data_IF_546836957775
#
_entry.id   IF_546836957775
#
_cell.length_a   1.000
_cell.length_b   1.000
_cell.length_c   1.000
_cell.angle_alpha   90.00
_cell.angle_beta   90.00
_cell.angle_gamma   90.00
#
_symmetry.space_group_name_H-M   'P 1'
#
loop_
_entity.id
_entity.type
_entity.pdbx_description
1 polymer ?
#
# COMPACT_ATOMS: atom_id res chain seq x y z
N UNK A 1 0.91 -4.57 -1.90
CA UNK A 1 0.00 -3.56 -0.87
C UNK A 1 -0.49 -4.12 0.46
N UNK A 2 -1.92 -4.89 -0.41
CA UNK A 2 -2.49 -5.35 0.71
C UNK A 2 -2.43 -6.82 1.37
N UNK A 3 -1.12 -7.29 1.23
CA UNK A 3 -0.93 -8.71 1.36
C UNK A 3 -1.64 -9.08 2.71
N UNK A 4 -0.48 -8.27 4.02
CA UNK A 4 -0.72 -8.64 4.59
C UNK A 4 -2.61 -8.35 5.52
N UNK A 5 -3.49 -7.52 5.40
CA UNK A 5 -4.65 -7.45 5.79
C UNK A 5 -5.76 -8.34 5.01
N UNK A 6 -5.15 -9.04 3.83
CA UNK A 6 -5.97 -9.78 3.03
C UNK A 6 -5.69 -11.16 3.75
N UNK A 7 -4.50 -11.88 3.93
CA UNK A 7 -4.07 -12.67 4.45
C UNK A 7 -4.40 -12.59 6.09
N UNK A 8 -4.62 -11.59 7.00
CA UNK A 8 -5.25 -11.32 8.27
C UNK A 8 -6.61 -11.68 8.53
N UNK A 9 -7.32 -11.22 7.21
CA UNK A 9 -9.06 -11.64 7.26
C UNK A 9 -9.37 -12.92 6.36
N UNK A 10 -8.30 -13.47 5.52
CA UNK A 10 -9.07 -14.67 5.25
C UNK A 10 -9.18 -15.74 6.13
N UNK A 11 -10.62 -16.39 5.31
CA UNK A 11 -11.12 -17.33 6.43
C UNK A 11 -11.35 -16.86 7.68
N UNK A 12 -11.51 -15.49 7.87
CA UNK A 12 -11.66 -15.27 9.45
C UNK A 12 -12.94 -15.02 9.36
N UNK A 13 -14.06 -15.20 10.45
CA UNK A 13 -15.66 -14.77 10.52
C UNK A 13 -15.82 -13.64 11.71
N UNK A 14 -14.13 -13.16 11.76
CA UNK A 14 -14.09 -11.93 12.74
C UNK A 14 -13.76 -11.03 12.18
N UNK A 15 -13.24 -11.26 10.79
CA UNK A 15 -12.27 -9.84 10.41
C UNK A 15 -13.08 -9.84 8.77
N UNK A 16 -12.35 -8.40 8.50
CA UNK A 16 -12.98 -8.31 6.86
C UNK A 16 -12.21 -7.24 6.66
N UNK A 17 -12.47 -7.98 5.72
CA UNK A 17 -11.14 -7.09 4.17
C UNK A 17 -12.47 -6.11 3.02
N UNK A 18 -11.81 -4.76 3.24
CA UNK A 18 -12.30 -3.56 2.71
C UNK A 18 -11.71 -3.44 1.22
N UNK A 19 -11.23 -3.82 0.06
CA UNK A 19 -10.48 -2.63 -0.79
C UNK A 19 -11.25 -1.74 -1.74
N UNK A 20 -10.34 -0.62 -1.63
CA UNK A 20 -10.86 0.51 -2.16
C UNK A 20 -9.75 1.07 -3.17
N UNK A 21 -10.30 0.48 -4.67
CA UNK A 21 -9.66 1.02 -5.73
C UNK A 21 -9.74 2.28 -5.89
N UNK A 22 -8.45 2.80 -6.12
CA UNK A 22 -8.73 4.43 -6.52
C UNK A 22 -8.80 5.31 -7.76
N UNK A 23 -7.85 4.71 -8.58
CA UNK A 23 -7.74 4.78 -9.70
C UNK A 23 -8.43 3.46 -10.96
N UNK A 24 -8.43 3.88 -11.93
CA UNK A 24 -9.32 3.13 -12.89
C UNK A 24 -7.54 2.25 -13.70
N UNK A 25 -6.66 2.42 -13.44
CA UNK A 25 -5.62 1.51 -14.26
C UNK A 25 -5.80 2.07 -15.80
N UNK A 26 -6.44 2.75 -16.17
CA UNK A 26 -6.18 2.88 -17.89
C UNK A 26 -5.01 3.45 -18.57
N UNK A 27 -4.21 3.87 -17.77
CA UNK A 27 -2.54 4.33 -17.88
C UNK A 27 -1.85 2.81 -17.57
N UNK A 28 -1.64 2.27 -17.35
CA UNK A 28 -1.33 0.91 -17.29
C UNK A 28 -0.08 0.25 -18.52
N UNK A 29 0.84 -0.11 -18.51
CA UNK A 29 2.01 -0.52 -19.53
C UNK A 29 1.23 -1.80 -20.13
N UNK A 30 1.12 -1.14 -21.79
CA UNK A 30 1.11 -2.55 -22.74
C UNK A 30 2.16 -2.90 -23.38
N UNK A 31 2.30 -4.56 -23.05
CA UNK A 31 3.24 -5.12 -24.53
C UNK A 31 2.58 -6.49 -24.36
N UNK A 32 2.77 -7.23 -25.03
CA UNK A 32 2.64 -8.63 -26.04
C UNK A 32 0.81 -8.58 -26.15
N UNK A 33 -0.07 -9.29 -25.32
CA UNK A 33 -1.15 -9.61 -25.61
C UNK A 33 -1.79 -8.13 -25.48
N UNK A 34 -1.65 -7.17 -24.47
CA UNK A 34 -1.90 -5.72 -24.35
C UNK A 34 -1.65 -4.58 -25.68
N UNK A 35 -0.86 -4.92 -26.18
CA UNK A 35 0.09 -3.87 -27.14
C UNK A 35 -1.25 -3.14 -27.70
N UNK A 36 -2.00 -3.50 -27.96
CA UNK A 36 -3.15 -2.89 -29.27
C UNK A 36 -4.42 -2.18 -28.67
N UNK A 37 -4.37 -2.30 -26.80
CA UNK A 37 -5.55 -1.84 -25.90
C UNK A 37 -5.18 -0.53 -25.99
N UNK A 38 -6.28 0.42 -26.30
CA UNK A 38 -6.98 1.84 -25.80
C UNK A 38 -6.92 1.85 -24.33
N UNK A 39 -6.71 2.75 -23.87
CA UNK A 39 -7.02 2.98 -22.27
C UNK A 39 -8.32 2.40 -21.82
N UNK A 40 -9.51 2.99 -22.52
CA UNK A 40 -10.75 2.34 -22.37
C UNK A 40 -10.98 0.74 -21.94
N UNK A 41 -10.25 -0.23 -22.95
CA UNK A 41 -10.30 -1.44 -23.14
C UNK A 41 -9.10 -2.11 -21.89
N UNK A 42 -7.94 -1.23 -21.44
CA UNK A 42 -7.26 -1.49 -20.12
C UNK A 42 -8.02 -1.59 -19.36
N UNK A 43 -8.38 -0.44 -18.37
CA UNK A 43 -9.63 0.09 -17.66
C UNK A 43 -10.88 -1.26 -17.03
N UNK A 44 -10.86 -1.62 -18.35
CA UNK A 44 -12.07 -2.53 -18.39
C UNK A 44 -11.08 -4.06 -17.59
N UNK A 45 -10.13 -4.12 -18.47
CA UNK A 45 -9.26 -5.28 -17.69
C UNK A 45 -8.86 -5.11 -16.57
N UNK A 46 -8.75 -4.03 -16.21
CA UNK A 46 -8.16 -3.53 -14.76
C UNK A 46 -8.85 -3.72 -13.78
N UNK A 47 -10.52 -3.38 -14.34
CA UNK A 47 -11.58 -4.03 -13.24
C UNK A 47 -11.71 -5.54 -13.36
N UNK A 48 -11.60 -5.99 -14.33
CA UNK A 48 -11.77 -7.46 -14.62
C UNK A 48 -10.86 -8.09 -13.44
N UNK A 49 -9.32 -7.92 -13.53
CA UNK A 49 -8.59 -8.46 -12.66
C UNK A 49 -8.85 -7.83 -10.97
N UNK A 50 -9.11 -6.90 -10.64
CA UNK A 50 -9.31 -6.78 -9.11
C UNK A 50 -10.88 -7.44 -8.84
N UNK A 51 -11.67 -7.68 -9.32
CA UNK A 51 -12.64 -8.58 -8.95
C UNK A 51 -12.42 -10.30 -8.80
N UNK A 52 -11.26 -10.38 -9.55
CA UNK A 52 -10.89 -11.76 -9.42
C UNK A 52 -9.76 -11.63 -8.32
N UNK A 53 -9.04 -10.83 -7.90
CA UNK A 53 -8.21 -10.49 -6.91
C UNK A 53 -9.10 -10.69 -5.46
N UNK A 54 -10.66 -9.91 -5.42
CA UNK A 54 -11.70 -10.30 -4.43
C UNK A 54 -12.11 -11.28 -4.53
N UNK A 55 -12.26 -11.99 -5.30
CA UNK A 55 -13.04 -13.31 -5.02
C UNK A 55 -11.77 -14.27 -4.55
N UNK A 56 -10.73 -14.40 -4.92
CA UNK A 56 -9.19 -15.09 -4.45
C UNK A 56 -8.82 -14.50 -2.96
N UNK A 57 -9.12 -13.28 -2.50
CA UNK A 57 -8.86 -13.11 -1.30
C UNK A 57 -10.10 -12.89 -0.26
N UNK A 58 -10.87 -13.44 -0.60
CA UNK A 58 -12.06 -13.47 0.02
C UNK A 58 -12.45 -12.40 0.88
N UNK A 59 -12.60 -10.89 -0.09
CA UNK A 59 -12.50 -9.68 0.26
C UNK A 59 -14.42 -9.50 0.68
N UNK A 60 -14.65 -8.56 1.74
CA UNK A 60 -15.59 -8.80 2.12
C UNK A 60 -16.41 -7.48 1.40
N UNK A 61 -15.53 -6.63 0.71
CA UNK A 61 -15.92 -5.43 -0.17
C UNK A 61 -14.80 -5.08 -1.26
N UNK A 62 -15.57 -5.06 -2.37
CA UNK A 62 -14.45 -3.95 -2.98
C UNK A 62 -15.54 -3.39 -4.15
N UNK A 63 -14.55 -2.06 -3.20
CA UNK A 63 -14.97 -0.67 -3.78
C UNK A 63 -13.64 0.30 -5.10
N UNK A 64 -14.76 0.31 -6.34
CA UNK A 64 -13.82 0.72 -7.48
C UNK A 64 -14.25 2.10 -7.65
N UNK A 65 -13.57 3.07 -7.69
CA UNK A 65 -13.92 4.69 -7.69
C UNK A 65 -13.40 5.19 -8.68
N UNK A 66 -12.85 4.54 -9.66
CA UNK A 66 -12.99 4.84 -11.01
C UNK A 66 -12.20 6.19 -11.42
N UNK A 67 -11.49 6.84 -10.92
CA UNK A 67 -10.85 8.17 -10.56
C UNK A 67 -9.45 8.07 -11.77
N UNK A 68 -9.47 9.01 -13.03
CA UNK A 68 -7.94 9.20 -13.69
C UNK A 68 -6.84 9.19 -12.56
N UNK A 69 -5.81 8.67 -12.94
CA UNK A 69 -4.47 9.21 -12.71
C UNK A 69 -4.20 10.66 -12.22
N UNK A 70 -4.09 11.51 -13.11
CA UNK A 70 -4.26 12.85 -13.03
C UNK A 70 -5.28 13.24 -11.93
N UNK A 71 -6.59 13.08 -11.77
CA UNK A 71 -7.42 13.33 -10.87
C UNK A 71 -6.68 13.44 -9.15
N UNK A 72 -5.73 12.33 -9.05
CA UNK A 72 -5.42 11.85 -7.85
C UNK A 72 -4.18 12.71 -7.57
N UNK A 73 -3.17 13.18 -8.78
CA UNK A 73 -2.33 13.90 -8.83
C UNK A 73 -2.49 15.42 -8.11
N UNK A 74 -3.73 15.54 -8.58
CA UNK A 74 -4.39 17.26 -8.00
C UNK A 74 -4.83 17.20 -6.87
N UNK A 75 -3.70 17.74 -6.12
CA UNK A 75 -3.86 17.92 -4.24
C UNK A 75 -4.82 19.13 -3.91
N UNK A 76 -5.60 19.52 -4.98
CA UNK A 76 -6.99 20.57 -4.72
C UNK A 76 -8.03 19.50 -4.91
N UNK A 77 -8.30 18.76 -5.57
CA UNK A 77 -9.15 17.83 -6.28
C UNK A 77 -9.79 17.13 -4.73
N UNK A 78 -11.40 17.58 -4.49
CA UNK A 78 -11.98 16.81 -3.49
C UNK A 78 -12.75 16.00 -3.54
N UNK A 79 -13.43 15.53 -4.66
CA UNK A 79 -14.41 14.28 -4.87
C UNK A 79 -13.65 12.89 -4.82
N UNK A 80 -12.17 13.08 -4.46
CA UNK A 80 -11.63 11.49 -3.82
C UNK A 80 -11.42 11.56 -2.48
N UNK A 81 -11.64 12.76 -1.84
CA UNK A 81 -11.43 12.68 -0.25
C UNK A 81 -12.70 12.80 0.14
N UNK A 82 -14.46 13.39 -0.58
CA UNK A 82 -14.99 13.16 -0.24
C UNK A 82 -15.98 11.48 -0.32
N UNK A 83 -15.25 10.72 -1.25
CA UNK A 83 -15.76 9.50 -2.13
C UNK A 83 -15.15 8.40 -0.63
N UNK A 84 -13.53 8.98 -0.21
CA UNK A 84 -12.87 8.06 0.43
C UNK A 84 -14.06 8.72 1.88
N UNK A 85 -14.31 9.76 2.53
CA UNK A 85 -14.98 10.06 3.83
C UNK A 85 -16.34 8.92 3.60
N UNK A 86 -17.35 8.81 3.26
CA UNK A 86 -18.05 8.11 2.71
C UNK A 86 -17.81 6.96 3.02
N UNK A 87 -17.23 6.34 2.40
CA UNK A 87 -16.55 4.77 2.47
C UNK A 87 -16.34 4.18 4.19
N UNK A 88 -15.20 5.47 4.52
CA UNK A 88 -14.84 5.39 5.80
C UNK A 88 -15.91 5.58 7.07
N UNK A 89 -17.06 6.57 6.71
CA UNK A 89 -18.29 6.66 7.61
C UNK A 89 -18.86 4.87 7.45
N UNK A 90 -18.97 4.72 6.45
CA UNK A 90 -20.12 3.38 5.88
C UNK A 90 -19.38 2.11 6.68
N UNK A 91 -18.22 1.76 6.41
CA UNK A 91 -17.08 0.92 7.10
C UNK A 91 -16.94 1.01 8.22
N UNK A 92 -16.10 1.97 8.62
CA UNK A 92 -16.32 2.51 10.19
C UNK A 92 -14.51 1.24 10.40
N UNK A 93 -13.37 1.34 9.55
CA UNK A 93 -12.52 0.35 9.70
C UNK A 93 -11.52 0.76 10.92
N UNK A 94 -11.06 -0.87 11.90
CA UNK A 94 -10.35 -0.54 13.14
C UNK A 94 -8.86 -0.20 12.15
N UNK A 95 -8.43 -0.57 11.06
CA UNK A 95 -6.90 -0.71 10.46
C UNK A 95 -7.31 0.42 8.87
N UNK A 96 -6.57 0.81 8.86
CA UNK A 96 -6.38 1.56 7.23
C UNK A 96 -4.99 0.96 6.87
N UNK A 97 -4.77 0.62 5.80
CA UNK A 97 -3.50 0.29 4.89
C UNK A 97 -3.70 1.15 3.46
N UNK A 98 -2.57 1.87 3.57
CA UNK A 98 -2.44 2.74 2.13
C UNK A 98 -1.16 3.00 1.96
N UNK A 99 -0.84 3.85 0.77
CA UNK A 99 0.56 4.46 0.11
C UNK A 99 1.44 4.73 1.04
N UNK A 100 2.79 4.35 1.21
CA UNK A 100 3.78 5.73 1.94
C UNK A 100 3.94 6.72 1.46
N UNK A 101 4.68 7.60 2.08
CA UNK A 101 4.74 9.28 1.86
C UNK A 101 6.09 9.11 1.22
N UNK A 102 7.04 8.29 1.36
CA UNK A 102 8.01 8.29 0.55
C UNK A 102 8.02 7.33 -0.65
N UNK A 103 6.80 7.11 -1.36
CA UNK A 103 6.96 6.17 -2.77
C UNK A 103 7.49 7.05 -3.80
N UNK A 104 7.82 6.32 -4.94
CA UNK A 104 8.13 7.21 -5.40
C UNK A 104 7.36 7.34 -7.00
N UNK A 105 5.99 6.42 -6.83
CA UNK A 105 5.07 6.98 -7.54
C UNK A 105 3.84 7.88 -6.91
N UNK A 106 4.00 9.26 -7.35
CA UNK A 106 3.34 10.46 -7.69
C UNK A 106 1.80 9.67 -7.49
N UNK A 107 1.25 8.89 -7.84
CA UNK A 107 -0.30 8.58 -7.64
C UNK A 107 -0.81 7.83 -6.41
N UNK A 108 0.04 7.32 -6.03
CA UNK A 108 0.81 6.18 -4.30
C UNK A 108 0.83 7.32 -3.50
N UNK A 109 1.62 8.15 -3.65
CA UNK A 109 1.72 9.56 -2.83
C UNK A 109 0.30 10.58 -2.53
N UNK A 110 -0.29 10.71 -3.82
CA UNK A 110 -1.92 11.81 -3.81
C UNK A 110 -2.83 10.67 -3.44
N UNK A 111 -2.80 9.32 -3.48
CA UNK A 111 -3.66 8.22 -2.49
C UNK A 111 -3.54 8.46 -0.97
N UNK A 112 -2.39 8.26 -0.74
CA UNK A 112 -2.00 8.13 0.62
C UNK A 112 -2.80 9.73 1.55
N UNK A 113 -2.22 10.81 0.63
CA UNK A 113 -2.33 12.45 1.13
C UNK A 113 -4.21 12.58 1.41
N UNK A 114 -4.62 11.98 -0.02
CA UNK A 114 -6.40 11.93 0.20
C UNK A 114 -6.82 11.25 1.13
N UNK A 115 -6.20 10.31 1.27
CA UNK A 115 -6.77 8.98 2.52
C UNK A 115 -6.89 10.07 4.21
N UNK A 116 -5.00 10.40 3.95
CA UNK A 116 -5.02 11.31 5.59
C UNK A 116 -5.95 12.40 5.09
N UNK A 117 -6.08 13.02 4.60
CA UNK A 117 -7.42 13.93 4.52
C UNK A 117 -8.92 13.65 4.69
N UNK A 118 -9.14 12.55 4.00
CA UNK A 118 -10.49 11.79 4.13
C UNK A 118 -10.74 11.24 5.76
N UNK A 119 -9.96 10.96 6.63
CA UNK A 119 -9.95 10.48 8.20
C UNK A 119 -9.98 11.66 8.74
N UNK A 120 -8.91 12.65 8.39
CA UNK A 120 -9.16 13.80 9.72
C UNK A 120 -10.68 14.35 9.39
N UNK A 121 -11.24 14.15 8.44
CA UNK A 121 -12.67 15.13 8.01
C UNK A 121 -13.48 13.91 8.72
N UNK A 122 -13.13 13.19 9.55
CA UNK A 122 -14.07 12.28 10.28
C UNK A 122 -14.36 12.76 11.59
N UNK A 123 -14.90 12.80 12.32
CA UNK A 123 -15.18 13.04 13.70
C UNK A 123 -13.74 11.92 14.27
N UNK A 124 -13.20 12.58 15.47
CA UNK A 124 -12.23 11.87 16.34
C UNK A 124 -12.72 10.52 16.94
N UNK A 125 -13.74 10.63 17.21
CA UNK A 125 -13.87 9.11 17.57
C UNK A 125 -14.45 7.94 17.00
N UNK A 126 -14.87 8.52 15.53
CA UNK A 126 -15.32 7.78 14.14
C UNK A 126 -13.54 7.52 13.68
N UNK A 127 -12.44 8.24 13.55
CA UNK A 127 -11.50 7.62 13.48
C UNK A 127 -10.81 6.44 13.10
N UNK A 128 -10.43 5.66 12.28
CA UNK A 128 -9.33 4.60 12.62
C UNK A 128 -8.06 4.57 13.22
N UNK A 129 -8.26 3.32 14.73
CA UNK A 129 -7.32 3.35 15.23
C UNK A 129 -5.45 3.29 14.58
N UNK A 130 -5.39 3.12 13.46
CA UNK A 130 -3.79 2.54 13.07
C UNK A 130 -4.26 3.01 11.52
N UNK A 131 -3.40 3.94 10.91
CA UNK A 131 -3.15 4.12 9.52
C UNK A 131 -1.48 3.38 8.97
N UNK A 132 -1.60 2.64 8.53
CA UNK A 132 0.11 2.08 7.67
C UNK A 132 -0.07 2.40 6.29
N UNK A 133 0.99 2.76 6.04
CA UNK A 133 1.97 3.68 4.96
C UNK A 133 2.37 2.62 4.24
N UNK A 134 2.13 1.48 3.70
CA UNK A 134 2.92 0.18 3.00
C UNK A 134 3.51 0.30 1.77
N UNK A 135 4.67 -0.16 1.68
CA UNK A 135 5.85 -0.01 0.68
C UNK A 135 5.29 -0.63 -0.49
N UNK A 136 5.17 0.29 -1.57
CA UNK A 136 4.99 -0.95 -2.97
C UNK A 136 6.09 -0.37 -3.88
N UNK A 137 6.34 0.48 -4.91
CA UNK A 137 7.33 0.91 -5.55
C UNK A 137 9.02 1.44 -5.09
N UNK A 138 8.55 2.18 -3.90
CA UNK A 138 9.64 2.10 -3.00
C UNK A 138 9.67 1.41 -1.96
N UNK A 139 10.68 0.22 -1.69
CA UNK A 139 10.42 -0.41 -0.48
C UNK A 139 10.82 0.45 1.06
N UNK A 140 10.76 0.42 2.48
CA UNK A 140 10.91 1.30 3.00
C UNK A 140 12.29 0.29 4.53
N UNK A 141 12.97 -0.49 3.79
CA UNK A 141 14.43 -0.91 4.01
C UNK A 141 15.25 0.07 4.60
N UNK A 142 15.40 1.28 3.76
CA UNK A 142 16.06 2.63 4.10
C UNK A 142 15.60 3.11 5.37
N UNK A 143 14.11 2.84 5.91
CA UNK A 143 14.15 3.40 7.47
C UNK A 143 14.93 2.44 8.41
N UNK A 144 15.49 3.28 9.37
CA UNK A 144 15.74 2.65 10.91
C UNK A 144 14.78 1.74 11.26
N UNK A 145 15.48 0.76 11.41
CA UNK A 145 14.84 -0.62 11.78
C UNK A 145 13.65 -0.62 13.13
N UNK A 146 13.91 -0.06 13.88
CA UNK A 146 12.95 0.44 15.30
C UNK A 146 12.02 1.64 14.68
N UNK A 147 11.94 2.36 13.44
CA UNK A 147 10.56 2.65 12.72
C UNK A 147 10.07 1.75 11.67
N UNK A 148 10.15 0.46 11.36
CA UNK A 148 9.35 0.20 10.44
C UNK A 148 8.27 -0.77 11.35
N UNK A 149 7.35 -1.09 10.89
CA UNK A 149 6.04 -1.85 11.13
C UNK A 149 6.23 -2.67 10.23
N UNK A 150 7.03 -4.63 11.00
CA UNK A 150 6.71 -5.57 9.78
C UNK A 150 5.67 -6.33 10.13
N UNK A 151 5.14 -6.76 8.71
CA UNK A 151 3.99 -7.92 8.71
C UNK A 151 4.66 -8.75 8.05
N UNK A 152 4.27 -10.21 8.93
CA UNK A 152 4.89 -11.22 8.84
C UNK A 152 4.16 -12.13 7.33
N UNK A 153 4.53 -12.24 6.42
CA UNK A 153 4.01 -12.57 5.00
C UNK A 153 4.34 -14.58 4.68
N UNK A 154 4.97 -15.03 5.62
CA UNK A 154 5.56 -16.24 5.70
C UNK A 154 4.08 -17.24 5.34
N UNK A 155 2.80 -17.04 6.00
CA UNK A 155 1.60 -18.18 6.40
C UNK A 155 1.08 -17.91 4.54
N UNK A 156 0.90 -18.82 3.85
CA UNK A 156 -0.15 -18.85 2.51
C UNK A 156 0.60 -18.35 1.79
N UNK A 157 1.90 -19.08 1.21
CA UNK A 157 2.36 -18.56 0.03
C UNK A 157 1.69 -18.12 -1.65
N UNK A 158 0.26 -19.56 -1.60
CA UNK A 158 -0.05 -20.21 -2.72
C UNK A 158 -1.52 -18.93 -2.82
N UNK A 159 -1.47 -18.54 -1.97
CA UNK A 159 -2.97 -17.33 -1.90
C UNK A 159 -2.08 -16.10 -2.37
N UNK A 160 -1.13 -15.74 -1.26
CA UNK A 160 -0.01 -14.38 -2.07
C UNK A 160 0.07 -14.64 -3.88
N UNK A 161 0.23 -15.80 -4.69
CA UNK A 161 1.21 -16.10 -5.32
C UNK A 161 -0.42 -15.83 -6.73
N UNK A 162 -1.34 -17.14 -5.73
CA UNK A 162 -2.19 -16.50 -6.58
C UNK A 162 -3.06 -15.18 -6.98
N UNK A 163 -3.06 -13.92 -5.61
CA UNK A 163 -3.31 -12.77 -5.68
C UNK A 163 -2.66 -11.93 -6.75
N UNK A 164 -1.38 -11.87 -6.66
CA UNK A 164 -0.55 -11.43 -7.42
C UNK A 164 -0.68 -11.81 -9.27
N UNK A 165 -0.97 -13.17 -9.44
CA UNK A 165 -0.68 -13.83 -10.37
C UNK A 165 -2.28 -13.33 -11.50
N UNK A 166 -3.59 -13.13 -10.51
CA UNK A 166 -4.58 -13.02 -11.52
C UNK A 166 -4.55 -11.37 -12.66
N UNK A 167 -3.03 -10.36 -11.95
CA UNK A 167 -3.12 -9.20 -12.83
C UNK A 167 -2.07 -9.51 -14.29
N UNK A 168 -2.76 -10.23 -15.04
CA UNK A 168 -1.69 -10.60 -16.02
C UNK A 168 -1.26 -9.32 -16.81
N UNK A 169 -2.33 -7.80 -16.86
CA UNK A 169 -2.38 -7.41 -17.42
C UNK A 169 -0.77 -6.72 -17.10
N UNK A 170 -0.34 -6.55 -15.74
CA UNK A 170 0.48 -5.91 -14.89
C UNK A 170 2.23 -6.82 -15.36
N UNK A 171 1.66 -8.62 -15.16
CA UNK A 171 2.71 -9.24 -15.60
C UNK A 171 3.39 -9.29 -17.11
N UNK A 172 2.15 -9.40 -17.60
CA UNK A 172 2.52 -9.81 -19.65
C UNK A 172 2.37 -8.85 -20.08
N UNK A 173 1.59 -7.41 -19.33
CA UNK A 173 1.76 -6.58 -19.77
C UNK A 173 3.26 -5.51 -19.74
N UNK A 174 4.23 -5.93 -19.76
CA UNK A 174 5.57 -5.27 -19.44
C UNK A 174 5.77 -5.08 -17.89
N UNK A 175 5.87 -5.75 -16.73
CA UNK A 175 6.31 -5.16 -15.64
C UNK A 175 6.28 -6.55 -14.53
N UNK A 176 7.64 -7.10 -14.17
CA UNK A 176 7.17 -8.81 -13.91
C UNK A 176 7.05 -8.54 -12.08
N UNK A 177 5.76 -8.24 -11.95
CA UNK A 177 5.37 -7.50 -10.38
C UNK A 177 5.44 -8.93 -9.54
N UNK A 178 4.71 -9.93 -10.14
CA UNK A 178 4.89 -11.77 -9.63
C UNK A 178 6.01 -11.94 -9.07
N UNK A 179 7.77 -11.88 -9.90
CA UNK A 179 8.82 -11.96 -9.78
C UNK A 179 8.76 -10.96 -7.85
N UNK A 180 9.28 -9.35 -8.20
CA UNK A 180 9.46 -8.68 -7.76
C UNK A 180 8.48 -8.75 -6.21
N UNK A 181 7.38 -8.83 -6.37
CA UNK A 181 6.92 -8.62 -5.35
C UNK A 181 7.24 -9.53 -3.95
N UNK A 182 7.64 -10.94 -4.69
CA UNK A 182 8.01 -12.07 -3.47
C UNK A 182 9.35 -11.83 -3.22
N UNK A 183 10.00 -11.23 -4.26
CA UNK A 183 11.12 -11.28 -4.31
C UNK A 183 11.65 -10.20 -3.03
N UNK A 184 10.80 -9.08 -3.01
CA UNK A 184 11.06 -8.07 -1.85
C UNK A 184 10.80 -9.11 -0.64
N UNK A 185 9.69 -9.23 -0.31
CA UNK A 185 9.07 -9.79 0.66
C UNK A 185 10.40 -10.77 1.16
N UNK A 186 10.38 -11.39 0.67
CA UNK A 186 11.69 -12.45 0.85
C UNK A 186 12.94 -11.88 1.00
N UNK A 187 13.74 -10.79 0.32
CA UNK A 187 14.82 -9.73 0.07
C UNK A 187 14.55 -9.50 2.12
N UNK A 188 13.47 -8.46 2.62
CA UNK A 188 13.14 -7.88 4.19
C UNK A 188 13.08 -9.25 4.83
N UNK A 189 12.69 -10.53 4.66
CA UNK A 189 12.54 -11.06 5.70
C UNK A 189 13.95 -11.63 6.10
N UNK A 190 14.82 -11.70 4.94
CA UNK A 190 16.32 -12.55 5.48
C UNK A 190 17.26 -11.15 6.00
N UNK A 191 17.14 -10.12 5.04
CA UNK A 191 18.12 -8.85 5.77
C UNK A 191 17.50 -8.13 6.62
N UNK A 192 16.30 -8.38 7.48
CA UNK A 192 15.84 -7.50 8.90
C UNK A 192 16.41 -7.18 9.47
N UNK A 193 17.32 -8.84 10.38
CA UNK A 193 18.18 -8.98 10.92
C UNK A 193 19.72 -9.45 11.05
N UNK A 194 20.82 -8.43 10.86
CA UNK A 194 22.17 -8.52 10.79
C UNK A 194 23.08 -10.29 11.46
N UNK A 195 22.23 -10.73 12.68
CA UNK A 195 22.60 -11.37 13.16
C UNK A 195 22.19 -12.81 13.70
N UNK A 196 20.46 -12.36 13.75
CA UNK A 196 19.97 -13.07 13.54
C UNK A 196 19.75 -14.37 12.79
N UNK A 197 18.75 -15.63 13.27
CA UNK A 197 18.35 -16.15 12.03
C UNK A 197 16.78 -16.10 11.70
N UNK A 198 16.58 -16.11 10.42
CA UNK A 198 15.29 -15.77 9.85
C UNK A 198 14.25 -16.57 10.45
N UNK A 199 13.33 -15.54 11.42
CA UNK A 199 12.39 -15.95 12.02
C UNK A 199 10.23 -15.96 11.04
N UNK A 200 11.03 -15.52 10.06
CA UNK A 200 10.04 -15.36 8.75
C UNK A 200 10.50 -15.76 7.56
N UNK A 201 9.65 -16.19 6.74
CA UNK A 201 9.87 -16.44 5.38
C UNK A 201 9.48 -15.40 4.42
N UNK A 202 8.79 -14.72 4.53
CA UNK A 202 8.46 -13.19 3.73
C UNK A 202 7.76 -12.11 4.84
N UNK A 203 8.33 -10.83 4.60
CA UNK A 203 8.36 -9.36 5.17
C UNK A 203 7.55 -8.46 4.30
N UNK A 204 6.84 -8.10 4.99
CA UNK A 204 6.02 -6.46 4.14
C UNK A 204 6.51 -5.63 5.01
N UNK A 205 7.44 -4.51 4.72
CA UNK A 205 7.24 -2.93 5.91
C UNK A 205 6.25 -2.14 5.65
N UNK A 206 6.13 -1.48 6.62
CA UNK A 206 5.04 0.03 6.77
C UNK A 206 5.39 1.37 7.36
N UNK A 207 5.22 2.38 7.42
CA UNK A 207 5.53 3.06 8.49
C UNK A 207 3.98 3.38 8.94
N UNK A 208 4.65 3.57 10.30
CA UNK A 208 3.41 4.13 11.14
C UNK A 208 2.72 5.31 11.10
N UNK A 209 1.44 5.93 10.17
CA UNK A 209 1.45 7.15 10.07
C UNK A 209 0.20 7.65 10.71
N UNK A 210 -0.13 6.58 11.97
CA UNK A 210 -1.09 6.79 12.75
C UNK A 210 -1.19 8.42 13.54
N UNK A 211 -0.27 9.14 13.93
CA UNK A 211 -0.10 10.07 14.37
C UNK A 211 -0.43 11.12 13.24
N UNK A 212 -0.34 11.24 11.80
CA UNK A 212 -0.92 11.92 10.93
C UNK A 212 -2.78 12.04 11.25
N UNK A 213 -3.20 11.22 11.91
CA UNK A 213 -4.57 10.88 11.84
C UNK A 213 -5.15 11.49 13.16
N UNK A 214 -4.40 11.30 14.40
CA UNK A 214 -4.71 11.74 15.46
C UNK A 214 -4.77 13.38 15.76
N UNK A 215 -3.05 13.80 14.80
CA UNK A 215 -2.55 15.19 15.28
C UNK A 215 -2.76 15.63 14.12
N UNK A 216 -3.73 17.12 14.41
CA UNK A 216 -4.07 17.85 12.78
C UNK A 216 -2.72 18.93 12.78
N UNK A 217 -2.37 19.16 13.54
CA UNK A 217 -1.70 19.64 13.41
C UNK A 217 0.17 19.26 12.70
N UNK A 218 0.54 18.12 12.80
CA UNK A 218 1.41 17.11 12.05
C UNK A 218 1.29 17.32 10.81
N UNK A 219 2.42 17.65 10.05
CA UNK A 219 1.83 18.07 8.05
C UNK A 219 2.63 16.70 7.70
N UNK A 220 2.07 16.26 6.90
CA UNK A 220 2.51 14.56 6.14
C UNK A 220 4.37 15.43 5.56
N UNK A 221 4.37 16.34 5.62
CA UNK A 221 5.85 16.60 5.12
C UNK A 221 6.92 16.22 6.11
N UNK A 222 6.71 17.27 7.47
CA UNK A 222 7.22 17.18 8.31
C UNK A 222 7.33 15.69 8.68
N UNK A 223 6.02 14.77 8.57
CA UNK A 223 6.28 13.62 9.00
C UNK A 223 7.37 12.78 8.76
N UNK A 224 7.08 13.04 7.19
CA UNK A 224 8.32 11.57 6.64
C UNK A 224 9.48 12.59 6.78
N UNK A 225 9.77 13.88 6.48
CA UNK A 225 11.15 14.62 6.88
C UNK A 225 11.85 13.68 7.99
N UNK A 226 11.01 13.96 9.14
CA UNK A 226 11.61 12.97 10.57
C UNK A 226 12.58 11.50 10.31
N UNK A 227 11.37 10.69 9.46
CA UNK A 227 12.27 9.53 8.99
C UNK A 227 13.69 9.47 8.09
N UNK A 228 13.37 10.33 7.04
CA UNK A 228 14.65 10.51 6.48
C UNK A 228 16.12 11.53 7.59
N UNK A 229 15.84 11.94 8.14
CA UNK A 229 16.47 12.37 9.19
C UNK A 229 16.81 11.60 9.74
N UNK A 230 16.37 10.69 10.90
CA UNK A 230 16.77 9.62 12.02
C UNK A 230 17.55 8.49 10.60
N UNK A 231 17.33 8.17 9.35
CA UNK A 231 18.09 7.48 8.04
C UNK A 231 19.54 8.02 8.32
N UNK A 232 19.65 9.14 7.93
CA UNK A 232 20.63 10.02 7.76
C UNK A 232 21.86 10.34 8.91
N UNK A 233 20.96 9.90 9.87
CA UNK A 233 21.71 10.61 11.31
C UNK A 233 22.27 8.81 11.63
N UNK A 234 21.31 7.80 11.56
CA UNK A 234 21.97 7.01 11.59
C UNK A 234 23.10 5.99 11.13
N UNK A 235 23.33 6.23 9.50
CA UNK A 235 24.36 6.36 8.46
C UNK A 235 25.69 7.33 9.06
N UNK A 236 25.05 8.51 9.46
CA UNK A 236 26.78 9.22 9.74
C UNK A 236 27.04 8.84 10.96
N UNK A 237 26.25 8.26 11.98
CA UNK A 237 27.12 7.97 12.66
C UNK A 237 27.58 6.77 12.81
N UNK A 238 27.31 6.13 12.41
CA UNK A 238 27.82 4.36 11.78
C UNK A 238 29.16 4.77 11.31
N UNK A 239 29.35 6.11 10.17
CA UNK A 239 30.49 6.12 9.27
C UNK A 239 31.48 6.68 10.15
N UNK A 240 30.77 8.11 11.20
CA UNK A 240 31.88 8.54 12.33
C UNK A 240 32.95 7.52 13.25
N UNK A 241 31.98 6.34 13.80
CA UNK A 241 32.32 5.36 14.48
C UNK A 241 33.52 4.12 14.09
N UNK A 242 33.31 4.16 12.46
CA UNK A 242 35.00 3.88 12.30
C UNK A 242 35.65 4.54 11.13
N UNK A 243 35.33 5.55 11.23
CA UNK A 243 36.38 6.42 11.16
C UNK A 243 37.20 7.21 11.67
#
# INVERSE_FOLDING_TARGET
MAASPILECFQQEDLWFTAVVVTDGRGSPRKGLYAQYDDEQMRLVRFKEQRKAAVIGEYAALIMLDYPSKVIKDGRSQPPVEDLTAILTATQPKVVYTHNLADKHDTHVGVALKTIAAIRSLPTASRPAKLYGCEVWRDLDWMVDSDKVGFDLSPQENLQAALVGVFDSQISGGKRYDLASLARRRANATYFESHGVDTSTGLSFAMDMTPLIHSEDLQPLSFVEAFIQRFKQDVSDRVRRMS
#
